data_IF_806726624808
#
_entry.id   IF_806726624808
#
_cell.length_a   1.000
_cell.length_b   1.000
_cell.length_c   1.000
_cell.angle_alpha   90.00
_cell.angle_beta   90.00
_cell.angle_gamma   90.00
#
_symmetry.space_group_name_H-M   'P 1'
#
loop_
_entity.id
_entity.type
_entity.pdbx_description
1 polymer ?
#
# COMPACT_ATOMS: atom_id res chain seq x y z
N UNK A 1 -22.45 11.43 17.27
CA UNK A 1 -21.64 11.11 16.26
C UNK A 1 -22.06 9.60 16.41
N UNK A 2 -23.39 9.38 15.07
CA UNK A 2 -23.27 7.73 15.57
C UNK A 2 -22.52 6.58 15.78
N UNK A 3 -22.26 6.14 16.46
CA UNK A 3 -21.10 5.37 16.62
C UNK A 3 -21.41 3.47 16.23
N UNK A 4 -21.78 3.69 15.06
CA UNK A 4 -21.76 2.47 13.80
C UNK A 4 -20.23 1.75 14.08
N UNK A 5 -20.20 0.55 14.54
CA UNK A 5 -19.05 -0.06 14.33
C UNK A 5 -18.60 -0.30 13.48
N UNK A 6 -17.39 -0.51 12.67
CA UNK A 6 -16.72 -0.81 11.17
C UNK A 6 -17.27 -2.36 11.09
N UNK A 7 -17.42 -2.39 9.92
CA UNK A 7 -17.38 -3.91 9.64
C UNK A 7 -16.14 -4.32 9.80
N UNK A 8 -16.36 -5.91 10.52
CA UNK A 8 -14.69 -6.59 10.65
C UNK A 8 -13.53 -6.36 8.94
N UNK A 9 -14.32 -6.53 8.09
CA UNK A 9 -14.33 -6.42 6.63
C UNK A 9 -13.38 -5.66 6.33
N UNK A 10 -14.18 -4.02 6.92
CA UNK A 10 -13.50 -2.79 6.76
C UNK A 10 -12.61 -2.03 7.55
N UNK A 11 -12.41 -2.87 8.83
CA UNK A 11 -11.42 -3.05 9.67
C UNK A 11 -10.26 -3.57 9.37
N UNK A 12 -10.24 -4.62 9.12
CA UNK A 12 -8.90 -5.49 8.16
C UNK A 12 -8.22 -4.73 7.45
N UNK A 13 -8.98 -4.22 6.16
CA UNK A 13 -8.66 -3.18 5.09
C UNK A 13 -7.60 -2.14 5.77
N UNK A 14 -8.48 -1.18 7.05
CA UNK A 14 -8.16 0.02 7.27
C UNK A 14 -6.87 -0.06 7.98
N UNK A 15 -6.89 -1.54 9.02
CA UNK A 15 -5.19 -2.06 9.30
C UNK A 15 -4.63 -1.87 8.43
N UNK A 16 -4.34 -2.91 7.33
CA UNK A 16 -3.30 -2.85 5.60
C UNK A 16 -3.02 -1.79 5.07
N UNK A 17 -4.22 -0.97 5.13
CA UNK A 17 -3.43 0.44 4.61
C UNK A 17 -2.87 1.38 5.77
N UNK A 18 -3.21 1.37 7.13
CA UNK A 18 -2.17 1.82 8.48
C UNK A 18 -1.09 1.57 7.93
N UNK A 19 -0.91 0.23 7.58
CA UNK A 19 0.21 -0.77 7.48
C UNK A 19 1.36 -0.04 6.25
N UNK A 20 0.70 0.05 4.76
CA UNK A 20 1.24 0.65 3.89
C UNK A 20 1.58 2.35 4.07
N UNK A 21 0.79 2.86 5.01
CA UNK A 21 0.73 4.37 5.54
C UNK A 21 2.12 4.66 6.19
N UNK A 22 2.25 3.79 7.13
CA UNK A 22 3.43 3.86 7.97
C UNK A 22 4.87 3.40 7.58
N UNK A 23 4.87 2.33 6.53
CA UNK A 23 5.52 1.64 5.82
C UNK A 23 6.44 2.33 4.84
N UNK A 24 5.08 3.48 3.69
CA UNK A 24 6.03 4.26 3.20
C UNK A 24 6.20 5.96 3.38
N UNK A 25 5.44 5.99 4.68
CA UNK A 25 5.92 7.32 5.61
C UNK A 25 7.30 7.06 5.91
N UNK A 26 7.90 6.19 7.20
CA UNK A 26 8.92 5.62 7.17
C UNK A 26 9.87 5.25 6.42
N UNK A 27 9.61 4.67 5.28
CA UNK A 27 10.56 4.18 4.29
C UNK A 27 11.19 5.10 3.35
N UNK A 28 10.10 6.04 2.82
CA UNK A 28 10.07 7.18 1.96
C UNK A 28 10.87 8.02 2.95
N UNK A 29 10.56 8.31 3.67
CA UNK A 29 11.44 9.62 4.23
C UNK A 29 12.80 9.39 4.60
N UNK A 30 12.93 8.15 4.83
CA UNK A 30 14.44 7.59 5.13
C UNK A 30 15.21 7.42 3.96
N UNK A 31 14.22 6.69 2.64
CA UNK A 31 15.54 6.69 1.51
C UNK A 31 15.65 8.41 0.73
N UNK A 32 14.30 8.94 1.04
CA UNK A 32 15.22 10.76 0.91
C UNK A 32 15.69 11.45 1.34
N UNK A 33 16.38 10.99 2.57
CA UNK A 33 17.21 11.15 3.54
C UNK A 33 18.57 10.92 2.35
N UNK A 34 18.65 9.18 2.97
CA UNK A 34 19.73 8.92 2.86
C UNK A 34 20.12 8.48 1.03
N UNK A 35 19.32 8.09 0.13
CA UNK A 35 19.33 8.37 -0.89
C UNK A 35 19.82 6.95 -1.27
N UNK A 36 20.69 6.99 -2.65
CA UNK A 36 22.08 6.32 -3.00
C UNK A 36 23.12 6.44 -3.56
N UNK A 37 24.14 7.01 -2.67
CA UNK A 37 25.13 7.54 -3.00
C UNK A 37 26.63 7.38 -4.03
N UNK A 38 26.34 5.66 -3.75
CA UNK A 38 27.47 5.30 -4.16
C UNK A 38 27.04 4.64 -5.41
N UNK A 39 25.72 4.80 -5.79
CA UNK A 39 25.35 5.09 -7.53
C UNK A 39 25.72 6.60 -8.45
N UNK A 40 25.53 6.23 -9.40
CA UNK A 40 25.88 7.75 -9.98
C UNK A 40 24.86 8.80 -9.50
N UNK A 41 25.84 10.30 -9.67
CA UNK A 41 24.52 10.88 -9.06
C UNK A 41 23.05 10.99 -10.00
N UNK A 42 22.98 10.91 -11.28
CA UNK A 42 21.84 10.41 -12.23
C UNK A 42 20.64 9.60 -11.45
N UNK A 43 21.46 8.83 -10.86
CA UNK A 43 20.43 7.29 -10.22
C UNK A 43 20.06 8.05 -8.90
N UNK A 44 21.07 8.45 -8.09
CA UNK A 44 20.28 9.38 -6.78
C UNK A 44 19.51 10.03 -6.71
N UNK A 45 19.23 10.86 -7.87
CA UNK A 45 18.85 11.59 -8.08
C UNK A 45 16.97 11.60 -8.50
N UNK A 46 17.00 9.88 -9.27
CA UNK A 46 15.82 9.54 -9.49
C UNK A 46 15.47 8.99 -7.97
N UNK A 47 16.15 8.38 -7.73
CA UNK A 47 15.93 7.65 -6.14
C UNK A 47 15.21 8.13 -5.15
N UNK A 48 15.94 9.59 -5.00
CA UNK A 48 15.39 10.34 -3.79
C UNK A 48 13.99 11.13 -4.45
N UNK A 49 14.08 11.48 -5.38
CA UNK A 49 12.80 11.41 -6.05
C UNK A 49 11.77 10.75 -5.92
N UNK A 50 11.91 9.89 -6.14
CA UNK A 50 10.98 8.24 -6.20
C UNK A 50 10.65 7.89 -4.58
N UNK A 51 11.59 8.47 -3.83
CA UNK A 51 11.39 8.05 -2.33
C UNK A 51 10.44 8.94 -1.73
N UNK A 52 10.74 10.80 -2.36
CA UNK A 52 9.59 11.61 -1.99
C UNK A 52 8.14 11.35 -2.55
N UNK A 53 7.77 10.76 -3.52
CA UNK A 53 6.60 10.25 -4.22
C UNK A 53 6.31 9.32 -3.78
N UNK A 54 6.71 8.15 -2.79
CA UNK A 54 6.43 6.86 -1.97
C UNK A 54 6.41 7.38 -0.71
N UNK A 55 6.61 8.61 -0.16
CA UNK A 55 6.03 9.61 1.13
C UNK A 55 4.56 9.81 1.13
N UNK A 56 4.55 10.60 -0.09
CA UNK A 56 3.59 11.11 -0.50
C UNK A 56 2.33 10.09 -0.64
N UNK A 57 2.53 8.88 -1.01
CA UNK A 57 1.81 7.63 -1.45
C UNK A 57 1.52 7.46 0.25
N UNK A 58 2.40 7.15 1.42
CA UNK A 58 2.01 7.17 2.16
C UNK A 58 0.92 7.41 3.27
N UNK A 59 1.09 9.56 3.08
CA UNK A 59 0.17 10.25 3.24
C UNK A 59 -0.88 10.13 2.71
N UNK A 60 -1.36 9.60 1.64
CA UNK A 60 -2.59 9.97 1.13
C UNK A 60 -3.09 8.30 1.67
N UNK A 61 -1.96 7.67 1.83
CA UNK A 61 -2.77 6.32 2.32
C UNK A 61 -3.01 6.40 3.68
N UNK A 62 -2.43 6.93 4.81
CA UNK A 62 -2.77 7.42 6.38
C UNK A 62 -4.18 8.26 6.06
N UNK A 63 -4.08 9.01 5.01
CA UNK A 63 -5.60 9.60 5.34
C UNK A 63 -6.66 8.60 4.36
N UNK A 64 -6.68 7.99 3.51
CA UNK A 64 -7.17 6.90 3.38
C UNK A 64 -8.19 6.32 4.27
N UNK A 65 -7.03 5.96 5.01
CA UNK A 65 -7.65 4.63 6.05
C UNK A 65 -8.46 5.50 7.51
N UNK A 66 -8.25 6.87 8.11
CA UNK A 66 -8.68 7.73 8.41
C UNK A 66 -9.95 7.81 7.77
N UNK A 67 -10.09 7.68 6.60
CA UNK A 67 -11.48 8.50 5.67
C UNK A 67 -12.43 7.27 5.26
N UNK A 68 -11.82 6.11 5.34
CA UNK A 68 -12.45 4.97 5.22
C UNK A 68 -13.73 4.29 4.87
N UNK A 69 -14.64 5.14 5.24
CA UNK A 69 -15.98 5.36 4.88
C UNK A 69 -16.61 5.75 3.53
N UNK A 70 -15.46 6.75 3.15
CA UNK A 70 -15.73 7.43 2.01
C UNK A 70 -14.94 7.14 0.81
N UNK A 71 -14.18 6.32 0.74
CA UNK A 71 -13.11 6.42 -0.05
C UNK A 71 -12.95 4.84 -0.73
N UNK A 72 -14.32 4.49 -1.20
CA UNK A 72 -14.64 2.79 -2.00
C UNK A 72 -13.25 2.90 -2.99
N UNK A 73 -13.17 3.68 -4.29
CA UNK A 73 -11.98 3.70 -5.05
C UNK A 73 -10.58 3.47 -4.68
N UNK A 74 -10.36 4.67 -4.33
CA UNK A 74 -9.28 5.24 -3.42
C UNK A 74 -8.51 3.98 -3.08
N UNK A 75 -9.47 2.78 -1.79
CA UNK A 75 -8.75 1.99 -1.47
C UNK A 75 -8.18 0.61 -2.48
N UNK A 76 -9.10 0.48 -3.78
CA UNK A 76 -8.61 -0.14 -4.66
C UNK A 76 -7.04 0.65 -5.34
N UNK A 77 -7.33 1.43 -5.65
CA UNK A 77 -5.98 2.02 -6.07
C UNK A 77 -4.50 1.81 -5.73
N UNK A 78 -5.02 1.83 -4.00
CA UNK A 78 -3.85 1.85 -3.00
C UNK A 78 -3.34 0.36 -3.71
N UNK A 79 -4.37 0.00 -3.31
CA UNK A 79 -3.94 -1.80 -3.81
C UNK A 79 -3.75 -2.20 -4.93
N UNK A 80 -3.92 -1.62 -5.87
CA UNK A 80 -3.06 -1.66 -7.26
C UNK A 80 -2.06 -1.34 -7.18
N UNK A 81 -1.34 -0.05 -6.80
CA UNK A 81 -0.08 0.40 -6.40
C UNK A 81 0.23 -0.42 -5.75
N UNK A 82 0.34 -1.10 -4.88
CA UNK A 82 1.05 -2.00 -3.97
C UNK A 82 1.20 -3.45 -5.04
N UNK A 83 0.34 -3.69 -5.84
CA UNK A 83 0.76 -4.53 -6.78
C UNK A 83 1.87 -4.28 -8.11
N UNK A 84 1.54 -3.43 -8.54
CA UNK A 84 1.90 -2.50 -9.01
C UNK A 84 3.60 -2.66 -8.97
N UNK A 85 3.98 -2.21 -7.63
CA UNK A 85 5.39 -2.26 -7.12
C UNK A 85 5.69 -3.96 -7.04
N UNK A 86 4.86 -4.72 -6.37
CA UNK A 86 5.46 -5.75 -6.52
C UNK A 86 6.14 -6.90 -7.89
N UNK A 87 5.00 -6.10 -8.94
CA UNK A 87 5.45 -6.33 -10.42
C UNK A 87 6.57 -5.53 -10.56
N UNK A 88 7.18 -4.12 -10.22
CA UNK A 88 8.12 -3.70 -10.66
C UNK A 88 9.29 -4.42 -10.33
N UNK A 89 9.71 -5.22 -8.83
CA UNK A 89 10.57 -5.66 -7.84
C UNK A 89 10.79 -7.12 -8.80
N UNK A 90 9.37 -7.75 -9.33
CA UNK A 90 9.54 -9.44 -9.74
C UNK A 90 10.44 -8.70 -10.81
N UNK A 91 9.92 -7.45 -11.66
CA UNK A 91 10.41 -7.64 -13.11
C UNK A 91 12.13 -7.36 -12.70
N UNK A 92 12.48 -6.17 -11.84
CA UNK A 92 14.05 -6.30 -11.34
C UNK A 92 14.74 -7.73 -11.01
N UNK A 93 14.14 -8.50 -9.90
CA UNK A 93 14.55 -9.95 -10.01
C UNK A 93 14.72 -10.84 -11.09
N UNK A 94 13.95 -10.60 -11.95
CA UNK A 94 14.12 -11.84 -13.24
C UNK A 94 15.40 -11.14 -14.06
N UNK A 95 15.72 -9.40 -14.08
CA UNK A 95 16.26 -9.06 -15.34
C UNK A 95 17.57 -8.81 -14.71
N UNK A 96 17.61 -8.48 -13.68
CA UNK A 96 18.85 -8.05 -12.97
C UNK A 96 19.54 -9.20 -11.56
N UNK A 97 18.85 -10.14 -11.09
CA UNK A 97 18.82 -11.26 -10.28
C UNK A 97 18.44 -10.48 -8.93
N UNK A 98 18.21 -11.28 -7.78
CA UNK A 98 17.74 -11.53 -6.74
C UNK A 98 18.97 -10.67 -5.60
N UNK A 99 18.41 -9.48 -5.17
CA UNK A 99 19.46 -8.91 -4.20
C UNK A 99 20.05 -9.70 -3.05
N UNK A 100 20.87 -9.67 -2.48
CA UNK A 100 20.95 -10.16 -1.15
C UNK A 100 21.03 -9.08 0.07
N UNK A 101 20.49 -9.50 1.55
CA UNK A 101 20.09 -10.64 1.55
C UNK A 101 18.77 -11.11 0.86
N UNK A 102 18.69 -11.96 0.05
CA UNK A 102 17.89 -12.83 -0.79
C UNK A 102 16.46 -12.89 -0.04
N UNK A 103 16.45 -13.14 1.16
CA UNK A 103 15.04 -13.50 2.14
C UNK A 103 14.56 -12.35 2.66
N UNK A 104 15.24 -11.31 2.73
CA UNK A 104 14.48 -10.02 3.03
C UNK A 104 13.34 -9.63 2.18
N UNK A 105 14.10 -9.60 0.82
CA UNK A 105 13.92 -9.07 -0.91
C UNK A 105 12.53 -9.89 -1.18
N UNK A 106 12.88 -11.21 -0.64
CA UNK A 106 11.51 -12.44 -1.12
C UNK A 106 10.32 -12.24 0.38
N UNK A 107 10.82 -11.75 1.21
CA UNK A 107 9.62 -11.11 2.11
C UNK A 107 9.11 -9.59 1.48
N UNK A 108 9.60 -9.16 1.57
CA UNK A 108 9.30 -7.56 0.95
C UNK A 108 8.24 -7.94 -0.34
N UNK A 109 8.50 -8.80 -1.49
CA UNK A 109 8.05 -9.21 -2.69
C UNK A 109 6.43 -10.04 -2.13
N UNK A 110 6.86 -11.11 -0.81
CA UNK A 110 5.64 -11.48 -0.64
C UNK A 110 4.26 -10.85 -0.08
N UNK A 111 4.89 -9.75 0.77
CA UNK A 111 3.84 -8.57 1.60
C UNK A 111 3.27 -7.71 0.61
N UNK A 112 4.28 -7.09 -0.57
CA UNK A 112 3.83 -6.54 -2.06
C UNK A 112 2.99 -7.10 -2.60
N UNK A 113 2.90 -8.80 -2.26
CA UNK A 113 1.49 -9.05 -3.09
C UNK A 113 0.27 -9.45 -2.38
N UNK A 114 0.39 -9.80 -0.99
CA UNK A 114 -0.02 -10.76 -0.33
C UNK A 114 -0.76 -9.33 0.64
N UNK A 115 -0.43 -8.62 0.91
CA UNK A 115 -1.37 -7.42 1.39
C UNK A 115 -2.38 -6.70 0.83
N UNK A 116 -2.34 -6.03 -1.10
CA UNK A 116 -3.14 -5.89 -1.56
C UNK A 116 -4.61 -6.66 -1.77
N UNK A 117 -3.77 -7.84 -2.13
CA UNK A 117 -4.69 -8.75 -2.24
C UNK A 117 -6.06 -8.78 -1.09
N UNK A 118 -5.42 -9.11 0.27
CA UNK A 118 -6.38 -9.21 1.44
C UNK A 118 -7.27 -7.37 1.27
N UNK A 119 -6.58 -6.69 1.08
CA UNK A 119 -7.32 -5.29 0.89
C UNK A 119 -8.36 -5.50 -0.23
N UNK A 120 -8.19 -5.87 -1.16
CA UNK A 120 -9.00 -5.91 -2.41
C UNK A 120 -10.58 -7.11 -2.13
N UNK A 121 -10.26 -7.82 -1.21
CA UNK A 121 -11.20 -8.95 -0.90
C UNK A 121 -11.87 -8.86 0.12
N UNK A 122 -11.31 -8.15 1.28
CA UNK A 122 -11.40 -7.29 2.49
C UNK A 122 -12.59 -6.34 2.05
N UNK A 123 -12.31 -5.60 0.97
CA UNK A 123 -12.79 -4.06 0.49
C UNK A 123 -14.24 -4.72 -0.05
N UNK A 124 -13.95 -5.88 -1.23
CA UNK A 124 -15.33 -6.07 -1.79
C UNK A 124 -16.34 -6.64 -0.63
N UNK A 125 -15.77 -7.63 0.23
CA UNK A 125 -16.49 -8.13 0.87
C UNK A 125 -17.53 -7.15 1.81
N UNK A 126 -16.46 -5.87 2.15
CA UNK A 126 -17.45 -4.51 3.12
C UNK A 126 -18.75 -3.99 1.73
N UNK A 127 -18.56 -3.73 0.72
CA UNK A 127 -19.22 -3.40 -0.20
C UNK A 127 -20.50 -4.09 -0.48
N UNK A 128 -20.59 -5.42 -0.90
CA UNK A 128 -21.33 -6.54 -0.63
C UNK A 128 -22.19 -6.60 0.66
N UNK A 129 -21.56 -6.47 1.80
CA UNK A 129 -22.73 -6.44 3.13
C UNK A 129 -23.53 -4.76 3.07
N UNK A 130 -22.70 -4.12 3.08
CA UNK A 130 -23.64 -2.85 2.84
C UNK A 130 -24.30 -2.11 1.64
N UNK A 131 -24.50 -3.07 0.62
CA UNK A 131 -25.58 -2.84 -0.37
C UNK A 131 -26.65 -4.13 0.14
N UNK A 132 -26.62 -5.22 0.40
CA UNK A 132 -26.98 -5.99 0.90
C UNK A 132 -28.13 -5.40 2.45
N UNK A 133 -27.89 -4.53 3.68
CA UNK A 133 -28.32 -3.86 3.62
C UNK A 133 -29.01 -2.61 3.50
N UNK A 134 -28.43 -2.05 2.27
CA UNK A 134 -29.63 -1.12 1.81
C UNK A 134 -30.59 -1.43 1.31
N UNK A 135 -30.64 -3.08 0.85
CA UNK A 135 -31.60 -3.28 0.39
C UNK A 135 -32.99 -3.91 1.04
N UNK A 136 -32.63 -4.32 2.37
CA UNK A 136 -33.26 -4.63 3.28
C UNK A 136 -34.00 -3.22 3.70
N UNK A 137 -33.87 -2.15 4.16
CA UNK A 137 -33.85 -1.16 4.81
C UNK A 137 -34.79 -0.07 3.62
N UNK A 138 -35.37 -0.71 2.39
CA UNK A 138 -36.02 -0.09 1.62
C UNK A 138 -37.21 -0.70 0.99
#
# INVERSE_FOLDING_TARGET
MNNRSLLLSQRITQICILLFAAIAIFGGTLQMYLGEPDTSPRLDNIHRFLAGIYLACGIISLWTAITIRNQNTLVYLLALGGLLGGTGRLISMQIVGLPEPGSLWLTYLGSEIIVPVIIIISQTATNRKLNAMRKTSA
#
